data_IF_385870024341
#
_entry.id   IF_385870024341
#
_cell.length_a   1.000
_cell.length_b   1.000
_cell.length_c   1.000
_cell.angle_alpha   90.00
_cell.angle_beta   90.00
_cell.angle_gamma   90.00
#
_symmetry.space_group_name_H-M   'P 1'
#
loop_
_entity.id
_entity.type
_entity.pdbx_description
1 polymer ?
#
# COMPACT_ATOMS: atom_id res chain seq x y z
N UNK A 1 72.89 22.18 60.43
CA UNK A 1 74.33 20.93 60.36
C UNK A 1 75.17 21.00 59.48
N UNK A 2 75.32 21.93 58.13
CA UNK A 2 76.40 22.22 57.71
C UNK A 2 77.14 23.46 57.79
N UNK A 3 77.08 24.15 59.06
CA UNK A 3 77.90 25.64 59.13
C UNK A 3 78.43 24.98 60.47
N UNK A 4 78.30 24.10 61.10
CA UNK A 4 79.10 23.80 62.41
C UNK A 4 80.70 22.82 62.20
N UNK A 5 80.28 22.25 60.89
CA UNK A 5 81.47 21.17 60.29
C UNK A 5 82.45 22.45 59.83
N UNK A 6 82.30 23.26 59.13
CA UNK A 6 83.18 24.43 58.66
C UNK A 6 83.53 25.57 59.61
N UNK A 7 83.13 25.77 60.34
CA UNK A 7 83.35 26.64 61.89
C UNK A 7 83.97 25.53 62.81
N UNK A 8 83.85 24.21 62.90
CA UNK A 8 84.92 23.63 63.67
C UNK A 8 85.98 23.18 63.03
N UNK A 9 86.13 23.03 61.93
CA UNK A 9 87.31 22.93 60.85
C UNK A 9 88.12 24.42 60.96
N UNK A 10 87.52 25.61 60.86
CA UNK A 10 87.88 26.55 60.69
C UNK A 10 88.66 27.01 62.03
N UNK A 11 88.16 26.83 63.48
CA UNK A 11 88.39 26.69 64.65
C UNK A 11 89.92 26.18 64.96
N UNK A 12 89.71 24.77 64.58
CA UNK A 12 90.93 23.48 64.71
C UNK A 12 91.96 24.36 63.61
N UNK A 13 91.76 24.76 62.95
CA UNK A 13 92.87 25.35 62.01
C UNK A 13 93.66 26.26 62.94
N UNK A 14 92.69 27.33 63.48
CA UNK A 14 93.18 27.87 64.10
C UNK A 14 94.11 27.94 65.27
N UNK A 15 93.82 27.27 65.88
CA UNK A 15 94.27 26.48 67.02
C UNK A 15 95.47 25.48 66.97
N UNK A 16 95.78 24.63 65.69
CA UNK A 16 97.11 24.24 65.41
C UNK A 16 97.80 25.28 64.58
N UNK A 17 97.72 26.30 64.03
CA UNK A 17 98.82 27.58 64.01
C UNK A 17 98.95 28.24 64.85
N UNK A 18 97.89 28.73 66.37
CA UNK A 18 98.43 29.06 67.54
C UNK A 18 99.16 28.29 68.15
N UNK A 19 99.22 26.74 68.40
CA UNK A 19 100.32 25.70 68.93
C UNK A 19 101.57 25.49 68.16
N UNK A 20 101.88 25.95 66.59
CA UNK A 20 102.96 26.09 66.03
C UNK A 20 103.85 27.39 66.53
N UNK A 21 103.47 28.05 66.68
CA UNK A 21 103.75 29.27 66.91
C UNK A 21 105.02 29.50 68.74
N UNK A 22 105.11 28.15 69.36
CA UNK A 22 105.71 28.19 70.86
C UNK A 22 106.76 27.45 70.78
N UNK A 23 107.22 27.20 69.38
CA UNK A 23 108.92 26.73 69.35
C UNK A 23 109.92 27.93 68.77
N UNK A 24 111.10 27.97 69.90
CA UNK A 24 111.88 29.04 69.49
C UNK A 24 112.77 28.59 68.56
N UNK A 25 113.12 28.86 67.49
CA UNK A 25 114.13 28.97 66.31
C UNK A 25 115.13 30.51 66.29
N UNK A 26 116.28 30.56 66.09
CA UNK A 26 117.05 31.68 65.93
C UNK A 26 116.27 32.66 64.87
N UNK A 27 116.96 34.10 64.75
CA UNK A 27 115.83 34.99 64.33
C UNK A 27 115.96 35.44 62.64
N UNK A 28 116.56 34.50 62.19
CA UNK A 28 117.03 35.21 60.52
C UNK A 28 116.83 34.09 59.30
N UNK A 29 116.34 32.97 59.65
CA UNK A 29 115.79 32.16 58.03
C UNK A 29 114.58 31.66 58.97
N UNK A 30 113.68 31.51 59.06
CA UNK A 30 112.29 30.56 59.68
C UNK A 30 111.39 30.83 58.28
N UNK A 31 111.32 31.88 57.87
CA UNK A 31 110.19 32.19 56.73
C UNK A 31 110.53 31.50 55.44
N UNK A 32 111.84 30.75 55.41
CA UNK A 32 112.22 30.05 54.21
C UNK A 32 112.04 28.56 53.92
N UNK A 33 111.87 27.80 55.25
CA UNK A 33 111.31 26.65 55.17
C UNK A 33 110.15 26.63 55.37
N UNK A 34 109.42 26.97 56.42
CA UNK A 34 108.12 26.72 56.23
C UNK A 34 107.05 26.91 54.86
N UNK A 35 108.29 28.14 54.47
CA UNK A 35 107.21 28.62 52.96
C UNK A 35 106.84 27.37 51.83
N UNK A 36 107.54 26.37 52.13
CA UNK A 36 107.49 24.95 51.08
C UNK A 36 106.24 24.65 51.76
N UNK A 37 106.27 23.58 53.21
CA UNK A 37 105.28 23.33 53.33
C UNK A 37 103.76 23.90 53.89
N UNK A 38 103.87 25.54 54.45
CA UNK A 38 102.63 26.12 54.13
C UNK A 38 102.27 25.76 52.45
N UNK A 39 102.80 26.35 51.32
CA UNK A 39 102.43 26.44 49.95
C UNK A 39 101.74 24.67 49.84
N UNK A 40 102.08 23.80 50.02
CA UNK A 40 101.75 22.61 50.04
C UNK A 40 100.51 22.04 50.50
N UNK A 41 100.59 22.53 51.91
CA UNK A 41 99.24 22.82 52.45
C UNK A 41 98.31 23.47 51.89
N UNK A 42 98.40 24.81 51.12
CA UNK A 42 97.43 26.02 50.94
C UNK A 42 97.18 25.29 49.24
N UNK A 43 98.23 24.54 48.64
CA UNK A 43 97.54 23.97 47.37
C UNK A 43 96.92 22.66 47.73
N UNK A 44 97.22 21.91 48.72
CA UNK A 44 95.95 20.73 48.99
C UNK A 44 94.77 21.16 48.96
N UNK A 45 94.26 22.41 50.14
CA UNK A 45 93.17 22.70 50.83
C UNK A 45 92.64 23.61 49.25
N UNK A 46 93.41 24.52 49.03
CA UNK A 46 93.03 25.10 47.35
C UNK A 46 92.21 23.85 45.74
N UNK A 47 93.10 22.63 46.18
CA UNK A 47 92.65 21.24 45.27
C UNK A 47 91.61 20.92 46.23
N UNK A 48 91.43 20.53 47.62
CA UNK A 48 89.99 20.17 48.07
C UNK A 48 88.69 21.37 47.64
N UNK A 49 89.13 22.54 47.98
CA UNK A 49 87.72 23.34 47.68
C UNK A 49 87.40 23.59 46.23
N UNK A 50 88.57 23.46 45.26
CA UNK A 50 88.25 23.29 43.96
C UNK A 50 87.58 21.90 43.22
N UNK A 51 87.94 21.18 43.58
CA UNK A 51 87.31 19.52 44.26
C UNK A 51 85.45 19.73 45.07
N UNK A 52 85.34 20.21 45.80
CA UNK A 52 84.25 20.46 45.98
C UNK A 52 83.53 21.23 45.84
N UNK A 53 83.58 22.12 44.68
CA UNK A 53 83.37 23.06 44.23
C UNK A 53 82.67 22.73 42.93
N UNK A 54 83.67 22.02 42.43
CA UNK A 54 83.17 21.51 41.29
C UNK A 54 81.82 19.97 41.60
N UNK A 55 82.16 19.45 42.18
CA UNK A 55 81.22 18.44 42.44
C UNK A 55 80.03 19.23 42.84
N UNK A 56 79.80 20.89 43.63
CA UNK A 56 78.96 21.39 43.86
C UNK A 56 77.73 22.06 42.59
N UNK A 57 79.01 22.20 41.71
CA UNK A 57 78.30 22.43 39.94
C UNK A 57 78.24 21.31 39.53
N UNK A 58 78.46 20.42 39.58
CA UNK A 58 77.94 18.99 39.25
C UNK A 58 76.75 18.39 39.63
N UNK A 59 76.63 18.66 40.54
CA UNK A 59 74.98 18.41 41.47
C UNK A 59 74.36 19.35 41.05
N UNK A 60 74.53 20.74 41.13
CA UNK A 60 73.52 21.74 40.82
C UNK A 60 73.01 21.31 39.04
N UNK A 61 74.15 21.30 38.11
CA UNK A 61 73.79 21.05 36.19
C UNK A 61 72.95 20.12 36.72
N UNK A 62 73.29 18.65 37.21
CA UNK A 62 72.56 18.06 37.11
C UNK A 62 70.50 17.58 37.81
N UNK A 63 70.81 18.77 38.91
CA UNK A 63 69.21 18.76 39.29
C UNK A 63 68.67 19.88 38.39
N UNK A 64 69.29 20.52 37.60
CA UNK A 64 68.97 21.59 36.88
C UNK A 64 68.39 20.78 35.73
N UNK A 65 69.25 19.58 34.92
CA UNK A 65 68.60 18.84 34.53
C UNK A 65 67.43 17.98 34.17
N UNK A 66 67.43 17.44 35.90
CA UNK A 66 66.53 17.03 35.99
C UNK A 66 64.85 17.54 36.29
N UNK A 67 64.82 18.65 36.81
CA UNK A 67 64.12 19.77 36.60
C UNK A 67 63.63 19.49 35.26
N UNK A 68 64.30 20.17 34.44
CA UNK A 68 63.58 20.49 33.13
C UNK A 68 62.95 18.73 32.34
N UNK A 69 63.87 18.07 32.84
CA UNK A 69 62.85 16.58 32.35
C UNK A 69 61.61 16.22 33.12
N UNK A 70 61.72 16.45 34.60
CA UNK A 70 60.54 16.73 35.29
C UNK A 70 59.18 17.81 34.59
N UNK A 71 59.74 18.48 34.27
CA UNK A 71 58.97 19.37 33.60
C UNK A 71 58.07 18.84 32.14
N UNK A 72 58.90 18.79 30.80
CA UNK A 72 59.07 18.09 29.98
C UNK A 72 57.57 17.00 29.83
N UNK A 73 58.12 15.91 30.95
CA UNK A 73 57.09 15.05 31.22
C UNK A 73 55.85 15.29 31.67
N UNK A 74 56.21 16.26 32.19
CA UNK A 74 54.72 16.83 33.42
C UNK A 74 54.11 17.46 32.15
N UNK A 75 54.35 18.14 31.23
CA UNK A 75 53.72 19.13 29.58
C UNK A 75 53.13 17.91 29.17
N UNK A 76 54.16 16.93 28.71
CA UNK A 76 53.55 15.76 27.48
C UNK A 76 52.36 14.92 28.44
N UNK A 77 52.69 14.80 29.43
CA UNK A 77 51.14 14.37 30.34
C UNK A 77 49.85 15.38 30.36
N UNK A 78 50.31 16.54 30.47
CA UNK A 78 48.92 17.83 30.58
C UNK A 78 48.56 18.20 31.86
N UNK A 79 49.81 17.53 32.91
CA UNK A 79 49.40 18.20 34.17
C UNK A 79 50.30 19.45 34.38
N UNK A 80 49.79 20.24 35.43
CA UNK A 80 50.28 21.69 35.90
C UNK A 80 52.06 21.15 36.33
N UNK A 81 53.04 21.94 36.12
CA UNK A 81 54.17 22.26 36.66
C UNK A 81 54.10 21.84 38.16
N UNK A 82 54.55 20.99 38.75
CA UNK A 82 55.31 21.33 39.94
C UNK A 82 56.21 22.25 40.20
N UNK A 83 55.46 23.25 41.19
CA UNK A 83 56.41 24.03 42.19
C UNK A 83 57.44 23.50 43.09
N UNK A 84 58.31 23.24 43.33
CA UNK A 84 59.04 22.46 43.79
C UNK A 84 60.47 23.36 44.29
N UNK A 85 59.74 23.15 45.71
CA UNK A 85 60.45 24.52 46.58
C UNK A 85 62.30 23.98 46.46
N UNK A 86 63.23 24.26 46.27
CA UNK A 86 64.70 24.24 46.14
C UNK A 86 64.54 23.95 47.97
N UNK A 87 65.17 22.82 47.99
CA UNK A 87 65.63 22.60 49.27
C UNK A 87 67.07 23.12 49.75
N UNK A 88 67.18 23.42 50.91
CA UNK A 88 68.64 24.32 50.67
C UNK A 88 69.76 23.71 51.27
N UNK A 89 69.44 21.65 50.67
CA UNK A 89 70.51 20.62 50.45
C UNK A 89 70.22 20.58 49.86
N UNK A 90 71.46 20.45 48.48
CA UNK A 90 71.10 19.87 46.72
C UNK A 90 71.70 18.40 47.20
N UNK A 91 72.01 17.70 47.71
CA UNK A 91 71.64 16.35 48.10
C UNK A 91 70.14 15.56 48.26
N UNK A 92 69.47 16.19 49.21
CA UNK A 92 68.09 16.30 49.69
C UNK A 92 67.61 16.53 48.31
N UNK A 93 67.82 17.39 47.66
CA UNK A 93 66.80 17.95 46.64
C UNK A 93 67.12 16.82 45.55
N UNK A 94 68.27 16.54 45.14
CA UNK A 94 68.47 15.09 44.07
C UNK A 94 67.84 14.24 44.03
N UNK A 95 67.86 13.75 45.64
CA UNK A 95 66.86 12.42 45.81
C UNK A 95 65.46 12.79 45.91
N UNK A 96 64.88 14.13 45.75
CA UNK A 96 63.52 13.77 46.24
C UNK A 96 63.15 14.02 44.51
N UNK A 97 64.16 14.82 43.38
CA UNK A 97 64.12 14.90 42.09
C UNK A 97 63.70 13.81 41.55
N UNK A 98 64.57 12.83 42.03
CA UNK A 98 64.78 11.41 41.34
C UNK A 98 63.82 10.56 42.03
N UNK A 99 63.52 10.98 42.97
CA UNK A 99 61.78 9.98 43.20
C UNK A 99 60.58 10.44 42.20
N UNK A 100 60.51 11.60 42.26
CA UNK A 100 59.20 12.74 41.65
C UNK A 100 59.72 12.64 39.95
N UNK A 101 61.03 12.34 39.12
CA UNK A 101 61.00 11.85 38.35
C UNK A 101 60.81 10.20 37.75
N UNK A 102 61.08 9.26 38.88
CA UNK A 102 60.42 8.05 38.86
C UNK A 102 58.89 8.43 38.79
N UNK A 103 58.22 8.65 39.40
CA UNK A 103 56.61 9.03 39.57
C UNK A 103 56.15 9.53 38.63
N UNK A 104 56.25 10.63 37.77
CA UNK A 104 55.98 10.79 36.45
C UNK A 104 56.46 10.13 35.24
N UNK A 105 57.62 9.57 35.35
CA UNK A 105 57.59 8.87 34.67
C UNK A 105 56.79 7.37 34.46
N UNK A 106 56.00 7.12 35.80
CA UNK A 106 55.24 5.77 35.48
C UNK A 106 54.14 6.39 35.18
N UNK A 107 53.89 7.30 35.30
CA UNK A 107 52.40 7.92 35.08
C UNK A 107 52.42 7.92 33.24
N UNK A 108 53.56 8.40 32.56
CA UNK A 108 53.49 8.92 31.64
C UNK A 108 53.20 7.72 30.95
N UNK A 109 54.47 5.99 31.38
CA UNK A 109 54.01 4.74 30.87
C UNK A 109 52.63 4.52 30.88
N UNK A 110 52.06 4.70 32.15
CA UNK A 110 50.60 4.53 31.90
C UNK A 110 49.32 4.80 31.73
N UNK A 111 49.98 6.43 31.22
CA UNK A 111 48.86 6.97 30.38
C UNK A 111 48.75 6.51 28.82
N UNK A 112 50.11 6.24 28.48
CA UNK A 112 50.97 5.86 27.47
C UNK A 112 50.03 4.54 26.74
N UNK A 113 50.32 3.50 27.86
CA UNK A 113 49.65 2.32 27.65
C UNK A 113 48.44 2.11 27.66
N UNK A 114 47.09 3.25 28.41
CA UNK A 114 45.87 3.63 28.24
C UNK A 114 45.87 3.54 26.76
N UNK A 115 46.26 4.88 25.91
CA UNK A 115 46.05 5.46 24.75
C UNK A 115 46.31 4.11 23.75
N UNK A 116 47.10 3.13 23.94
CA UNK A 116 47.26 2.12 23.11
C UNK A 116 45.89 0.91 23.15
N UNK A 117 45.42 1.13 24.62
CA UNK A 117 44.49 0.01 24.59
C UNK A 117 43.36 0.89 23.86
N UNK A 118 43.03 2.15 24.39
CA UNK A 118 42.05 2.88 23.52
C UNK A 118 42.05 2.44 22.10
N UNK A 119 43.20 3.00 21.56
CA UNK A 119 43.02 3.12 19.90
C UNK A 119 42.71 1.35 19.50
N UNK A 120 43.26 0.16 19.95
CA UNK A 120 42.91 -1.05 19.65
C UNK A 120 41.63 -1.38 19.61
N UNK A 121 40.77 -1.23 20.80
CA UNK A 121 39.50 -0.90 21.13
C UNK A 121 38.45 -0.50 19.99
N UNK A 122 38.98 1.00 19.72
CA UNK A 122 38.74 1.90 18.60
C UNK A 122 38.43 0.78 17.51
N UNK A 123 39.71 0.57 17.03
CA UNK A 123 40.06 -0.01 15.71
C UNK A 123 38.86 -1.42 15.80
N UNK A 124 38.93 -2.33 16.86
CA UNK A 124 38.32 -3.57 16.68
C UNK A 124 36.78 -3.46 16.56
N UNK A 125 35.86 -1.71 17.18
CA UNK A 125 34.94 -1.25 16.86
C UNK A 125 34.43 -0.76 15.48
N UNK A 126 35.37 -0.09 14.95
CA UNK A 126 34.90 0.70 13.80
C UNK A 126 35.47 -0.39 12.78
N UNK A 127 36.29 -2.00 12.75
CA UNK A 127 36.22 -2.94 11.66
C UNK A 127 34.20 -3.31 11.44
N UNK A 128 33.79 -3.87 13.09
CA UNK A 128 32.86 -4.46 13.19
C UNK A 128 31.78 -3.24 12.56
N UNK A 129 31.70 -2.07 13.02
CA UNK A 129 30.85 -0.90 11.81
C UNK A 129 30.84 -1.08 10.66
N UNK A 130 31.77 -1.48 10.19
CA UNK A 130 32.36 -1.23 8.70
C UNK A 130 32.56 0.31 8.51
N UNK A 131 33.14 1.33 9.25
CA UNK A 131 33.09 2.83 9.07
C UNK A 131 34.62 2.99 9.33
N UNK A 132 35.41 2.48 8.25
CA UNK A 132 36.74 3.37 7.79
C UNK A 132 36.64 4.79 7.58
N UNK A 133 36.49 5.74 9.01
CA UNK A 133 36.25 7.03 8.59
C UNK A 133 37.54 7.54 8.03
N UNK A 134 38.13 8.04 7.16
CA UNK A 134 39.47 8.43 6.68
C UNK A 134 39.65 9.66 7.93
N UNK A 135 40.46 8.92 8.75
CA UNK A 135 41.42 9.77 10.17
C UNK A 135 42.05 10.71 9.55
N UNK A 136 41.55 12.20 9.75
CA UNK A 136 42.65 13.05 10.10
C UNK A 136 43.58 12.60 10.99
N UNK A 137 45.14 12.60 10.92
CA UNK A 137 45.57 12.57 12.11
C UNK A 137 45.47 14.56 12.90
N UNK A 138 44.85 13.75 14.04
CA UNK A 138 44.79 14.99 14.94
C UNK A 138 46.13 14.92 15.68
N UNK A 139 46.79 15.81 15.95
CA UNK A 139 47.51 16.15 16.40
C UNK A 139 47.32 16.63 18.06
N UNK A 140 48.00 16.11 18.86
CA UNK A 140 47.48 16.62 20.40
C UNK A 140 48.62 16.58 21.21
N UNK A 141 48.70 18.26 21.59
CA UNK A 141 49.56 18.87 23.02
C UNK A 141 50.47 17.88 24.49
N UNK A 142 49.16 17.18 24.68
CA UNK A 142 49.22 16.20 25.48
C UNK A 142 49.01 15.07 25.70
N UNK A 143 48.77 13.73 26.58
CA UNK A 143 47.94 12.61 26.69
C UNK A 143 47.00 12.53 27.37
N UNK A 144 46.81 13.31 28.02
CA UNK A 144 45.26 13.71 28.25
C UNK A 144 44.25 13.79 27.76
N UNK A 145 44.42 14.97 26.69
CA UNK A 145 43.09 15.55 25.30
C UNK A 145 43.51 14.37 24.91
N UNK A 146 44.39 14.06 24.68
CA UNK A 146 44.16 12.30 23.42
C UNK A 146 43.58 11.44 24.14
N UNK A 147 43.65 10.79 25.21
CA UNK A 147 42.39 9.97 25.97
C UNK A 147 40.89 10.47 26.25
N UNK A 148 40.78 11.60 26.46
CA UNK A 148 39.54 12.35 26.67
C UNK A 148 38.80 12.07 25.36
N UNK A 149 39.42 12.12 24.27
CA UNK A 149 39.27 12.35 22.79
C UNK A 149 39.47 11.11 22.25
N UNK A 150 39.50 9.75 22.67
CA UNK A 150 39.38 8.48 22.38
C UNK A 150 38.66 7.98 23.06
N UNK A 151 38.39 8.36 24.30
CA UNK A 151 37.52 7.95 25.18
C UNK A 151 35.94 8.58 24.80
N UNK A 152 36.14 9.52 24.32
CA UNK A 152 34.34 10.15 23.62
C UNK A 152 34.03 9.19 22.08
N UNK A 153 34.99 9.22 21.63
CA UNK A 153 35.00 8.50 20.37
C UNK A 153 34.35 7.03 20.19
N UNK A 154 35.08 6.70 21.35
CA UNK A 154 34.77 5.00 21.46
C UNK A 154 33.65 4.75 22.05
N UNK A 155 32.82 6.20 23.10
CA UNK A 155 31.75 6.18 23.35
C UNK A 155 30.81 6.23 22.40
N UNK A 156 31.13 6.78 21.35
CA UNK A 156 29.79 7.37 19.98
C UNK A 156 30.15 6.14 19.14
N UNK A 157 31.26 5.37 18.80
CA UNK A 157 31.13 4.09 18.84
C UNK A 157 30.55 3.23 19.12
N UNK A 158 30.08 2.98 20.11
CA UNK A 158 29.58 2.05 21.36
C UNK A 158 27.96 2.03 20.99
N UNK A 159 27.47 3.93 21.12
CA UNK A 159 26.58 4.08 20.67
C UNK A 159 26.40 3.69 19.26
N UNK A 160 26.78 4.07 18.18
CA UNK A 160 26.52 3.71 16.79
C UNK A 160 26.43 2.08 16.51
N UNK A 161 27.02 1.49 17.52
CA UNK A 161 27.20 -0.08 17.41
C UNK A 161 25.50 -0.85 17.97
N UNK A 162 24.85 -0.47 19.06
CA UNK A 162 24.08 -0.31 20.36
C UNK A 162 22.56 0.33 18.50
N UNK A 163 22.92 1.02 17.99
CA UNK A 163 21.68 1.87 17.37
C UNK A 163 21.38 0.85 16.10
N UNK A 164 22.72 0.29 15.47
CA UNK A 164 23.09 -0.55 13.87
C UNK A 164 22.23 -2.22 14.59
N UNK A 165 22.64 -2.37 15.26
CA UNK A 165 21.96 -3.43 16.04
C UNK A 165 20.82 -3.87 16.82
N UNK A 166 20.06 -2.41 17.35
CA UNK A 166 18.53 -1.91 17.09
C UNK A 166 17.91 -2.14 16.24
N UNK A 167 18.09 -1.12 14.54
CA UNK A 167 17.46 -1.20 13.45
C UNK A 167 17.83 -2.93 13.05
N UNK A 168 18.40 -3.42 13.16
CA UNK A 168 19.03 -5.24 12.44
C UNK A 168 17.44 -6.07 13.08
N UNK A 169 17.20 -5.55 14.35
CA UNK A 169 15.84 -6.41 15.01
C UNK A 169 14.81 -5.98 14.60
N UNK A 170 14.86 -4.94 14.15
CA UNK A 170 13.62 -4.15 14.41
C UNK A 170 13.20 -4.36 13.14
N UNK A 171 14.44 -4.65 11.87
CA UNK A 171 13.61 -5.07 10.32
C UNK A 171 13.99 -6.30 10.28
N UNK A 172 14.08 -7.17 11.36
CA UNK A 172 14.20 -8.99 11.36
C UNK A 172 12.83 -8.72 11.64
N UNK A 173 12.48 -8.49 12.76
CA UNK A 173 11.05 -8.84 13.55
C UNK A 173 9.95 -8.08 11.73
N UNK A 174 9.90 -7.26 11.37
CA UNK A 174 9.46 -6.91 10.50
C UNK A 174 9.32 -7.40 9.24
N UNK A 175 10.21 -8.40 8.92
CA UNK A 175 10.79 -9.11 7.72
C UNK A 175 9.61 -10.61 8.23
N UNK A 176 10.30 -10.77 9.39
CA UNK A 176 8.98 -12.42 10.29
C UNK A 176 7.69 -11.50 10.27
N UNK A 177 7.01 -10.84 10.36
CA UNK A 177 5.78 -10.46 10.01
C UNK A 177 5.23 -10.47 8.58
N UNK A 178 5.48 -9.67 7.54
CA UNK A 178 5.91 -9.89 6.38
C UNK A 178 5.46 -11.38 5.99
N UNK A 179 6.63 -12.33 6.52
CA UNK A 179 7.18 -13.35 6.00
C UNK A 179 5.43 -14.47 6.45
N UNK A 180 4.86 -13.95 7.84
CA UNK A 180 3.80 -14.58 8.23
C UNK A 180 2.74 -14.25 7.49
N UNK A 181 2.81 -13.07 7.52
CA UNK A 181 0.81 -12.42 6.28
C UNK A 181 1.32 -13.10 4.53
N UNK A 182 2.37 -13.20 4.34
CA UNK A 182 2.16 -13.37 3.19
C UNK A 182 2.12 -14.99 2.92
N UNK A 183 2.34 -15.69 4.28
CA UNK A 183 2.72 -17.11 4.42
C UNK A 183 3.38 -18.07 3.47
N UNK A 184 4.79 -17.22 3.06
CA UNK A 184 5.68 -17.72 2.37
C UNK A 184 6.11 -19.19 3.12
N UNK A 185 5.77 -20.21 2.01
CA UNK A 185 6.58 -21.45 2.37
C UNK A 185 7.84 -22.06 1.77
N UNK A 186 8.28 -21.05 1.00
CA UNK A 186 9.74 -21.47 0.41
C UNK A 186 10.91 -20.27 1.06
N UNK A 187 11.69 -20.55 1.97
CA UNK A 187 12.44 -19.32 1.96
C UNK A 187 13.55 -19.49 1.27
N UNK A 188 14.06 -18.11 1.19
CA UNK A 188 15.51 -17.95 0.53
C UNK A 188 16.59 -18.37 1.66
N UNK A 189 17.78 -18.38 1.26
CA UNK A 189 18.82 -18.64 2.01
C UNK A 189 19.54 -17.65 2.95
N UNK A 190 18.75 -16.03 2.77
CA UNK A 190 18.99 -14.96 4.00
C UNK A 190 17.50 -15.20 4.58
N UNK A 191 16.33 -15.68 4.50
CA UNK A 191 15.50 -15.84 5.06
C UNK A 191 15.50 -17.04 6.45
N UNK A 192 16.08 -17.83 5.90
CA UNK A 192 16.82 -19.48 6.63
C UNK A 192 17.52 -18.49 7.49
N UNK A 193 18.78 -18.10 7.23
CA UNK A 193 19.69 -17.51 8.12
C UNK A 193 19.14 -16.53 8.89
N UNK A 194 17.80 -15.60 8.88
CA UNK A 194 17.35 -14.90 9.80
C UNK A 194 16.42 -15.33 10.49
N UNK A 195 15.63 -16.72 10.13
CA UNK A 195 15.23 -17.72 10.88
C UNK A 195 15.63 -18.53 11.96
N UNK A 196 16.96 -18.67 11.48
CA UNK A 196 17.83 -19.48 12.41
C UNK A 196 18.66 -18.75 13.44
N UNK A 197 18.72 -17.21 13.16
CA UNK A 197 19.64 -16.52 14.22
C UNK A 197 20.81 -16.29 13.46
N UNK A 198 21.29 -16.67 12.45
CA UNK A 198 22.77 -17.02 12.14
C UNK A 198 22.72 -15.29 11.52
N UNK A 199 24.04 -14.34 11.43
CA UNK A 199 24.72 -13.04 11.64
C UNK A 199 24.46 -12.76 10.12
N UNK A 200 23.29 -12.41 10.07
CA UNK A 200 23.05 -11.56 8.80
C UNK A 200 24.15 -10.47 8.05
N UNK A 201 24.46 -9.70 7.31
CA UNK A 201 24.64 -8.39 6.91
C UNK A 201 23.90 -7.63 6.97
N UNK A 202 23.67 -6.50 7.66
CA UNK A 202 22.79 -4.80 7.61
C UNK A 202 21.92 -5.11 6.58
N UNK A 203 23.17 -4.60 5.17
CA UNK A 203 22.82 -4.44 3.88
C UNK A 203 21.50 -5.84 2.91
N UNK A 204 21.56 -6.88 3.67
CA UNK A 204 21.30 -7.54 3.18
C UNK A 204 19.95 -8.27 3.87
N UNK A 205 19.59 -7.65 4.86
CA UNK A 205 18.44 -7.77 5.58
C UNK A 205 17.47 -6.60 5.29
N UNK A 206 18.34 -5.08 4.75
CA UNK A 206 17.69 -3.89 4.16
C UNK A 206 17.01 -4.40 2.74
N UNK A 207 17.99 -5.03 2.18
CA UNK A 207 17.43 -5.28 0.67
C UNK A 207 16.30 -6.42 0.69
N UNK A 208 16.21 -6.99 1.84
CA UNK A 208 15.18 -8.34 2.02
C UNK A 208 13.68 -7.60 2.34
N UNK A 209 13.97 -6.84 3.52
CA UNK A 209 13.04 -6.10 4.02
C UNK A 209 12.26 -5.16 2.94
N UNK A 210 13.47 -4.87 2.25
CA UNK A 210 12.44 -4.04 0.79
C UNK A 210 11.44 -4.72 -0.04
N UNK A 211 11.92 -5.39 -0.10
CA UNK A 211 12.00 -6.44 -1.33
C UNK A 211 10.32 -7.51 -0.82
N UNK A 212 10.12 -7.41 0.32
CA UNK A 212 9.06 -7.72 1.14
C UNK A 212 8.25 -7.02 0.92
N UNK A 213 8.22 -5.58 1.17
CA UNK A 213 7.31 -4.53 1.69
C UNK A 213 7.09 -4.60 0.12
N UNK A 214 7.45 -4.35 -0.73
CA UNK A 214 7.35 -4.34 -1.98
C UNK A 214 6.22 -5.49 -2.51
N UNK A 215 5.93 -6.30 -2.30
CA UNK A 215 5.46 -7.75 -2.30
C UNK A 215 4.24 -7.74 -1.92
N UNK A 216 4.29 -7.21 -0.49
CA UNK A 216 3.21 -7.22 0.35
C UNK A 216 2.20 -5.90 -0.10
N UNK A 217 2.98 -4.81 -0.09
CA UNK A 217 2.07 -3.39 -1.24
C UNK A 217 1.77 -3.99 -2.53
N UNK A 218 2.37 -4.86 -3.56
CA UNK A 218 1.30 -4.98 -4.96
C UNK A 218 -0.23 -5.99 -4.47
N UNK A 219 0.64 -6.58 -3.42
CA UNK A 219 -0.50 -8.01 -3.40
C UNK A 219 -1.66 -7.40 -2.28
N UNK A 220 -1.75 -6.32 -1.50
CA UNK A 220 -2.72 -5.57 -1.33
C UNK A 220 -3.45 -4.83 -1.95
N UNK A 221 -2.76 -4.13 -3.08
CA UNK A 221 -3.32 -3.11 -3.92
C UNK A 221 -4.23 -4.17 -4.46
N UNK A 222 -3.61 -5.05 -5.22
CA UNK A 222 -4.44 -6.40 -6.40
C UNK A 222 -5.50 -6.90 -5.22
N UNK A 223 -5.66 -7.02 -3.98
CA UNK A 223 -6.80 -7.62 -3.39
C UNK A 223 -7.66 -6.44 -3.36
N UNK A 224 -7.48 -5.34 -2.93
CA UNK A 224 -8.16 -4.24 -2.98
C UNK A 224 -9.31 -3.86 -3.99
N UNK A 225 -8.59 -3.73 -5.12
CA UNK A 225 -9.53 -3.79 -6.63
C UNK A 225 -10.26 -5.21 -6.74
N UNK A 226 -9.48 -6.32 -6.54
CA UNK A 226 -10.50 -7.52 -6.27
C UNK A 226 -12.10 -7.29 -5.77
N UNK A 227 -12.21 -6.55 -4.32
CA UNK A 227 -12.65 -7.05 -3.54
C UNK A 227 -13.54 -5.88 -4.28
N UNK A 228 -13.21 -4.65 -4.56
CA UNK A 228 -13.97 -3.39 -4.67
C UNK A 228 -15.12 -4.11 -6.44
N UNK A 229 -14.59 -4.52 -7.41
CA UNK A 229 -14.99 -5.22 -8.21
C UNK A 229 -15.91 -6.07 -7.40
N UNK A 230 -15.46 -7.50 -6.75
CA UNK A 230 -16.94 -8.07 -6.26
C UNK A 230 -18.07 -7.54 -5.65
N UNK A 231 -17.71 -6.50 -5.07
CA UNK A 231 -18.47 -5.43 -4.53
C UNK A 231 -19.51 -4.71 -5.10
N UNK A 232 -19.06 -4.53 -6.45
CA UNK A 232 -20.38 -3.63 -7.73
C UNK A 232 -20.93 -4.77 -8.11
N UNK A 233 -20.11 -5.97 -8.30
CA UNK A 233 -21.64 -7.21 -8.98
C UNK A 233 -22.24 -7.54 -7.96
N UNK A 234 -21.81 -7.99 -6.67
CA UNK A 234 -22.45 -8.12 -5.84
C UNK A 234 -23.85 -7.06 -5.48
N UNK A 235 -23.46 -5.53 -5.35
CA UNK A 235 -24.68 -4.83 -5.73
C UNK A 235 -25.40 -5.01 -6.93
N UNK A 236 -25.16 -5.13 -7.93
CA UNK A 236 -25.92 -5.23 -9.06
C UNK A 236 -26.64 -6.37 -9.01
N UNK A 237 -26.52 -7.68 -8.27
CA UNK A 237 -27.03 -8.82 -8.05
C UNK A 237 -28.25 -8.61 -7.02
N UNK A 238 -27.64 -7.87 -5.59
CA UNK A 238 -28.86 -7.21 -5.08
C UNK A 238 -30.08 -6.36 -4.90
N UNK A 239 -29.51 -5.29 -6.01
CA UNK A 239 -30.51 -4.62 -6.89
C UNK A 239 -31.49 -5.17 -8.02
N UNK A 240 -30.59 -6.34 -8.40
CA UNK A 240 -31.78 -6.89 -9.14
C UNK A 240 -32.69 -7.94 -8.35
N UNK A 241 -32.73 -8.60 -7.34
CA UNK A 241 -33.20 -9.47 -6.27
C UNK A 241 -34.28 -8.54 -5.71
N UNK A 242 -33.83 -7.29 -5.43
CA UNK A 242 -35.04 -5.91 -4.30
C UNK A 242 -36.00 -5.73 -5.53
N UNK A 243 -35.62 -5.36 -7.07
CA UNK A 243 -36.69 -5.29 -8.49
C UNK A 243 -37.66 -6.76 -8.05
N UNK A 244 -37.23 -7.69 -7.84
CA UNK A 244 -37.95 -8.53 -7.66
C UNK A 244 -38.82 -9.07 -6.51
N UNK A 245 -38.54 -8.57 -5.57
CA UNK A 245 -39.60 -8.50 -3.77
C UNK A 245 -40.16 -7.61 -4.50
N UNK A 246 -40.25 -6.56 -4.77
CA UNK A 246 -41.23 -5.15 -5.25
C UNK A 246 -42.43 -5.77 -6.32
N UNK A 247 -41.76 -6.79 -7.22
CA UNK A 247 -42.89 -7.13 -8.19
C UNK A 247 -43.69 -7.86 -7.34
N UNK A 248 -44.82 -7.81 -6.54
CA UNK A 248 -46.47 -8.84 -6.05
C UNK A 248 -46.21 -9.87 -6.95
N UNK A 249 -45.83 -11.17 -6.39
CA UNK A 249 -46.02 -12.34 -6.62
C UNK A 249 -47.42 -12.58 -7.49
N UNK A 250 -47.29 -12.84 -8.67
CA UNK A 250 -48.72 -13.06 -9.41
C UNK A 250 -47.94 -13.32 -10.49
N UNK A 251 -47.81 -14.72 -10.77
CA UNK A 251 -48.03 -15.20 -12.27
C UNK A 251 -45.90 -15.49 -12.65
N UNK A 252 -45.14 -15.78 -12.16
CA UNK A 252 -44.21 -16.59 -12.74
C UNK A 252 -43.30 -17.31 -11.39
N UNK A 253 -44.01 -18.65 -11.61
CA UNK A 253 -44.19 -19.87 -11.05
C UNK A 253 -42.61 -20.81 -11.86
N UNK A 254 -41.62 -20.00 -12.12
CA UNK A 254 -40.48 -20.70 -12.96
C UNK A 254 -39.50 -20.18 -11.92
N UNK A 255 -38.80 -21.35 -11.38
CA UNK A 255 -37.09 -21.49 -11.42
C UNK A 255 -35.95 -20.74 -11.52
N UNK A 256 -36.52 -19.49 -10.77
CA UNK A 256 -35.13 -18.69 -10.94
C UNK A 256 -34.77 -18.86 -9.31
N UNK A 257 -34.09 -20.09 -9.42
CA UNK A 257 -33.52 -20.04 -8.12
C UNK A 257 -32.83 -18.25 -7.48
N UNK A 258 -33.22 -18.62 -6.29
CA UNK A 258 -32.61 -17.20 -5.69
C UNK A 258 -31.56 -17.20 -5.65
N UNK A 259 -30.65 -16.09 -6.07
CA UNK A 259 -29.22 -15.85 -6.93
C UNK A 259 -28.43 -15.56 -5.45
N UNK A 260 -29.84 -15.25 -4.30
CA UNK A 260 -29.37 -15.12 -3.02
C UNK A 260 -28.82 -17.00 -2.21
N UNK A 261 -29.57 -17.93 -2.41
CA UNK A 261 -29.04 -19.38 -1.92
C UNK A 261 -27.85 -19.55 -2.01
N UNK A 262 -26.97 -19.12 -3.23
CA UNK A 262 -25.63 -19.24 -3.42
C UNK A 262 -24.64 -17.96 -3.37
N UNK A 263 -25.07 -16.84 -2.98
CA UNK A 263 -24.63 -15.99 -2.54
C UNK A 263 -24.20 -15.61 -1.09
N UNK A 264 -25.32 -16.39 -0.23
CA UNK A 264 -25.07 -16.18 1.25
C UNK A 264 -24.15 -17.43 1.82
N UNK A 265 -24.01 -18.32 1.11
CA UNK A 265 -22.93 -19.49 1.72
C UNK A 265 -21.57 -18.86 1.92
N UNK A 266 -21.56 -17.81 0.74
CA UNK A 266 -20.55 -16.91 0.72
C UNK A 266 -19.92 -15.83 1.51
N UNK A 267 -20.42 -15.71 2.48
CA UNK A 267 -20.27 -14.63 3.46
C UNK A 267 -19.43 -14.65 4.31
N UNK A 268 -19.04 -15.41 4.71
CA UNK A 268 -17.84 -16.15 5.55
C UNK A 268 -16.40 -15.48 4.80
N UNK A 269 -16.15 -14.48 3.96
CA UNK A 269 -15.31 -14.25 3.11
C UNK A 269 -14.96 -13.01 4.00
N UNK A 270 -13.82 -13.31 4.94
CA UNK A 270 -12.98 -12.19 5.81
C UNK A 270 -11.24 -12.80 5.11
N UNK A 271 -11.89 -11.94 4.09
CA UNK A 271 -10.46 -11.83 3.25
C UNK A 271 -9.15 -10.97 3.87
N UNK A 272 -9.89 -10.61 4.96
CA UNK A 272 -8.49 -9.79 5.74
C UNK A 272 -7.59 -11.08 6.73
N UNK A 273 -7.65 -11.92 6.68
CA UNK A 273 -6.96 -13.11 7.30
C UNK A 273 -5.21 -13.53 7.27
N UNK A 274 -4.95 -13.24 5.56
CA UNK A 274 -4.20 -13.45 5.24
C UNK A 274 -3.48 -12.93 3.37
N UNK A 275 -2.78 -12.74 3.51
CA UNK A 275 -2.41 -11.86 2.00
C UNK A 275 -1.38 -13.09 0.93
N UNK A 276 -1.66 -14.45 0.73
CA UNK A 276 -1.40 -15.41 0.36
C UNK A 276 -1.81 -15.64 -0.92
N UNK A 277 -1.19 -16.18 -1.88
CA UNK A 277 -1.54 -15.87 -3.35
C UNK A 277 -3.09 -17.07 -3.63
N UNK A 278 -3.24 -17.92 -2.63
CA UNK A 278 -4.14 -18.61 -2.76
C UNK A 278 -5.61 -17.60 -2.43
N UNK A 279 -5.35 -16.99 -1.86
CA UNK A 279 -6.71 -15.90 -1.36
C UNK A 279 -7.16 -15.07 -2.32
N UNK A 280 -5.68 -14.58 -2.99
CA UNK A 280 -5.83 -13.84 -4.46
C UNK A 280 -5.92 -14.99 -5.50
N UNK A 281 -5.87 -16.04 -5.46
CA UNK A 281 -6.73 -16.79 -6.43
C UNK A 281 -8.32 -17.21 -6.58
N UNK A 282 -8.35 -17.71 -4.87
CA UNK A 282 -9.84 -17.13 -4.50
C UNK A 282 -10.84 -16.59 -5.19
N UNK A 283 -10.64 -15.27 -4.77
CA UNK A 283 -10.91 -13.91 -4.97
C UNK A 283 -11.32 -13.63 -6.96
N UNK A 284 -10.20 -14.34 -7.88
CA UNK A 284 -10.09 -14.04 -9.06
C UNK A 284 -11.12 -15.19 -9.42
N UNK A 285 -11.25 -16.26 -8.77
CA UNK A 285 -12.66 -17.47 -9.15
C UNK A 285 -13.56 -16.73 -8.73
N UNK A 286 -13.68 -16.58 -7.39
CA UNK A 286 -15.43 -15.91 -7.07
C UNK A 286 -15.55 -14.91 -8.07
N UNK A 287 -14.55 -13.77 -8.56
CA UNK A 287 -15.11 -12.87 -9.40
C UNK A 287 -15.69 -13.13 -10.91
N UNK A 288 -14.60 -14.48 -11.29
CA UNK A 288 -14.92 -14.69 -12.87
C UNK A 288 -16.16 -15.61 -12.64
N UNK A 289 -16.56 -16.43 -11.42
CA UNK A 289 -18.02 -16.89 -11.35
C UNK A 289 -18.90 -15.81 -11.48
N UNK A 290 -19.12 -14.90 -10.70
CA UNK A 290 -19.90 -13.44 -10.55
C UNK A 290 -20.03 -13.14 -11.91
N UNK A 291 -18.59 -13.37 -12.62
CA UNK A 291 -18.65 -12.76 -13.99
C UNK A 291 -19.58 -13.14 -15.44
N UNK A 292 -19.60 -14.80 -14.98
CA UNK A 292 -20.00 -15.56 -15.97
C UNK A 292 -21.57 -15.93 -15.48
N UNK A 293 -21.69 -15.86 -14.55
CA UNK A 293 -23.76 -15.79 -13.72
C UNK A 293 -23.83 -14.58 -14.50
N UNK A 294 -23.21 -13.35 -14.25
CA UNK A 294 -23.65 -12.03 -14.74
C UNK A 294 -24.22 -12.08 -16.33
N UNK A 295 -23.50 -12.88 -17.03
CA UNK A 295 -23.58 -13.36 -18.26
C UNK A 295 -24.95 -14.10 -19.27
N UNK A 296 -24.67 -14.87 -18.18
CA UNK A 296 -25.77 -16.25 -18.05
C UNK A 296 -27.23 -15.68 -18.04
N UNK A 297 -27.11 -15.18 -16.83
CA UNK A 297 -28.27 -14.09 -16.70
C UNK A 297 -29.03 -13.42 -17.76
N UNK A 298 -28.21 -12.61 -17.99
CA UNK A 298 -27.99 -11.47 -19.47
C UNK A 298 -28.64 -12.18 -20.32
N UNK A 299 -28.11 -13.25 -20.88
CA UNK A 299 -29.04 -13.98 -22.37
C UNK A 299 -30.09 -14.65 -21.54
N UNK A 300 -30.23 -14.98 -20.86
CA UNK A 300 -31.73 -15.40 -20.32
C UNK A 300 -32.79 -14.43 -20.17
N UNK A 301 -32.35 -13.32 -19.75
CA UNK A 301 -32.92 -11.98 -19.91
C UNK A 301 -33.59 -11.30 -20.94
N UNK A 302 -32.80 -11.55 -21.89
CA UNK A 302 -32.57 -10.86 -23.15
C UNK A 302 -33.21 -11.70 -23.95
N UNK A 303 -33.39 -13.62 -23.89
CA UNK A 303 -34.45 -14.52 -24.78
C UNK A 303 -35.27 -13.93 -24.66
N UNK A 304 -35.97 -13.67 -23.27
CA UNK A 304 -37.17 -13.78 -22.58
C UNK A 304 -38.16 -13.05 -23.37
N UNK A 305 -37.18 -11.21 -23.05
CA UNK A 305 -37.86 -10.18 -23.62
C UNK A 305 -38.18 -10.05 -25.03
N UNK A 306 -37.02 -10.77 -25.37
CA UNK A 306 -36.78 -10.89 -27.13
C UNK A 306 -38.60 -11.31 -27.47
N UNK A 307 -38.56 -12.80 -27.00
CA UNK A 307 -39.57 -13.92 -27.27
C UNK A 307 -40.55 -13.00 -26.79
N UNK A 308 -41.27 -12.16 -25.60
CA UNK A 308 -42.25 -11.66 -24.77
C UNK A 308 -42.36 -10.26 -26.26
N UNK A 309 -41.39 -9.51 -26.51
CA UNK A 309 -41.52 -8.82 -27.69
C UNK A 309 -42.27 -9.26 -29.38
N UNK A 310 -41.96 -10.46 -29.59
CA UNK A 310 -42.01 -10.78 -30.96
C UNK A 310 -43.68 -11.75 -30.34
N UNK A 311 -43.84 -12.32 -29.80
CA UNK A 311 -45.16 -12.32 -29.37
C UNK A 311 -45.63 -11.32 -29.04
N UNK A 312 -45.80 -9.80 -28.95
CA UNK A 312 -46.55 -8.54 -28.78
C UNK A 312 -46.65 -8.27 -30.56
N UNK A 313 -45.83 -8.41 -30.89
CA UNK A 313 -45.77 -8.25 -32.55
C UNK A 313 -46.87 -8.82 -33.60
N UNK A 314 -46.83 -10.20 -33.38
CA UNK A 314 -47.52 -11.25 -33.75
C UNK A 314 -48.62 -10.62 -33.68
N UNK A 315 -49.37 -10.41 -32.09
CA UNK A 315 -50.37 -10.02 -31.79
C UNK A 315 -50.88 -8.86 -32.78
N UNK A 316 -49.71 -7.67 -32.84
CA UNK A 316 -50.10 -6.45 -33.51
C UNK A 316 -49.92 -6.90 -35.18
N UNK A 317 -49.58 -7.83 -35.53
CA UNK A 317 -49.36 -8.23 -36.77
C UNK A 317 -48.59 -7.34 -37.46
N UNK A 318 -47.40 -6.98 -36.06
CA UNK A 318 -46.63 -5.75 -36.92
C UNK A 318 -45.02 -6.53 -38.04
N UNK A 319 -44.02 -6.38 -38.20
CA UNK A 319 -43.08 -6.90 -39.08
C UNK A 319 -41.62 -6.96 -37.85
N UNK A 320 -41.37 -7.79 -37.37
CA UNK A 320 -40.53 -8.01 -36.17
C UNK A 320 -39.58 -7.96 -36.91
N UNK A 321 -38.84 -7.41 -36.31
CA UNK A 321 -37.18 -7.29 -36.89
C UNK A 321 -36.22 -7.79 -35.08
N UNK A 322 -35.15 -9.02 -35.93
CA UNK A 322 -34.36 -9.28 -34.42
C UNK A 322 -33.07 -8.38 -33.85
N UNK A 323 -33.15 -8.03 -32.89
CA UNK A 323 -32.06 -7.45 -32.15
C UNK A 323 -31.10 -8.61 -31.81
N UNK A 324 -29.86 -7.95 -31.76
CA UNK A 324 -28.53 -8.27 -30.98
C UNK A 324 -28.54 -8.08 -29.94
N UNK A 325 -27.76 -9.04 -29.05
CA UNK A 325 -27.60 -8.99 -27.50
C UNK A 325 -26.71 -8.11 -27.30
N UNK A 326 -27.45 -6.62 -26.69
CA UNK A 326 -26.78 -6.00 -26.11
C UNK A 326 -27.31 -5.02 -25.05
N UNK A 327 -27.06 -4.25 -23.98
CA UNK A 327 -27.73 -3.73 -23.18
C UNK A 327 -28.54 -2.61 -23.37
N UNK A 328 -28.24 -2.09 -24.54
CA UNK A 328 -28.87 -1.15 -25.46
C UNK A 328 -30.23 -1.03 -25.71
N UNK A 329 -30.49 -2.62 -26.11
CA UNK A 329 -31.05 -3.47 -27.42
C UNK A 329 -32.30 -3.93 -26.65
N UNK A 330 -31.55 -4.34 -25.03
CA UNK A 330 -32.45 -4.68 -24.14
C UNK A 330 -33.79 -3.55 -23.87
N UNK A 331 -32.91 -2.51 -23.72
CA UNK A 331 -33.71 -1.28 -22.80
C UNK A 331 -34.29 -0.73 -24.18
N UNK A 332 -34.24 -1.20 -25.05
CA UNK A 332 -35.25 -0.76 -26.56
C UNK A 332 -36.48 -1.79 -26.48
N UNK A 333 -35.98 -3.04 -26.26
CA UNK A 333 -37.29 -4.03 -26.17
C UNK A 333 -37.97 -3.99 -25.15
N UNK A 334 -37.44 -3.96 -23.79
CA UNK A 334 -38.23 -2.82 -22.47
C UNK A 334 -39.20 -2.19 -22.87
N UNK A 335 -38.35 -1.25 -23.59
CA UNK A 335 -39.73 0.35 -23.82
C UNK A 335 -40.35 -0.16 -24.96
N UNK A 336 -40.17 -1.06 -25.47
CA UNK A 336 -40.99 -1.18 -26.87
C UNK A 336 -42.56 -2.08 -26.40
N UNK A 337 -42.15 -3.38 -25.44
CA UNK A 337 -43.19 -4.12 -24.68
C UNK A 337 -43.94 -3.01 -23.53
N UNK A 338 -43.04 -2.22 -22.95
CA UNK A 338 -43.94 -1.19 -22.15
C UNK A 338 -44.87 -0.38 -22.83
N UNK A 339 -44.39 0.14 -23.93
CA UNK A 339 -45.50 0.81 -24.72
C UNK A 339 -46.43 0.15 -25.35
N UNK A 340 -46.31 -1.69 -25.86
CA UNK A 340 -47.74 -2.19 -26.55
C UNK A 340 -48.32 -3.19 -25.31
N UNK A 341 -47.92 -3.40 -24.61
CA UNK A 341 -48.69 -4.06 -23.39
C UNK A 341 -50.42 -3.13 -22.72
N UNK A 342 -49.99 -1.87 -22.62
CA UNK A 342 -51.86 -1.06 -22.64
C UNK A 342 -52.22 -1.05 -23.82
N UNK A 343 -51.94 -1.23 -24.96
CA UNK A 343 -52.61 -1.30 -26.34
C UNK A 343 -53.29 -2.62 -26.66
N UNK A 344 -52.88 -4.06 -25.67
CA UNK A 344 -52.94 -5.14 -26.37
C UNK A 344 -54.43 -5.52 -25.93
N UNK A 345 -55.06 -5.40 -25.12
CA UNK A 345 -56.50 -5.46 -25.02
C UNK A 345 -57.23 -5.30 -25.50
N UNK A 346 -57.45 -3.58 -25.74
CA UNK A 346 -58.35 -3.35 -26.59
C UNK A 346 -58.22 -3.02 -28.03
N UNK A 347 -56.65 -3.74 -28.46
CA UNK A 347 -56.69 -4.23 -29.85
C UNK A 347 -56.77 -5.72 -29.96
N UNK A 348 -57.19 -6.33 -29.34
CA UNK A 348 -57.98 -7.43 -29.02
C UNK A 348 -58.88 -7.92 -29.26
N UNK A 349 -59.48 -6.70 -28.27
CA UNK A 349 -61.17 -6.69 -28.32
C UNK A 349 -61.43 -5.98 -29.80
N UNK A 350 -60.70 -5.32 -30.99
CA UNK A 350 -61.46 -4.68 -31.91
C UNK A 350 -61.04 -5.83 -33.02
N UNK A 351 -59.78 -6.55 -32.85
CA UNK A 351 -59.76 -7.72 -33.58
C UNK A 351 -61.06 -8.83 -33.64
N UNK A 352 -61.06 -9.04 -32.43
CA UNK A 352 -62.47 -10.28 -32.35
C UNK A 352 -64.04 -9.72 -32.88
N UNK A 353 -64.13 -8.31 -32.76
CA UNK A 353 -65.19 -7.63 -33.25
C UNK A 353 -65.02 -7.94 -35.70
N UNK A 354 -63.64 -7.34 -35.44
CA UNK A 354 -63.68 -7.23 -36.96
C UNK A 354 -63.44 -8.61 -37.57
N UNK A 355 -63.24 -10.01 -36.75
CA UNK A 355 -63.72 -11.54 -37.72
C UNK A 355 -64.64 -11.78 -36.83
N UNK A 356 -65.60 -11.08 -36.31
CA UNK A 356 -67.14 -11.39 -36.35
C UNK A 356 -67.67 -10.85 -37.27
N UNK A 357 -67.17 -9.73 -37.87
CA UNK A 357 -67.77 -9.22 -38.85
C UNK A 357 -67.90 -10.04 -40.07
N UNK A 358 -66.22 -10.19 -40.41
CA UNK A 358 -66.05 -10.65 -41.51
C UNK A 358 -66.73 -12.01 -41.61
N UNK A 359 -66.44 -12.88 -40.60
CA UNK A 359 -67.65 -14.25 -40.43
C UNK A 359 -69.01 -14.18 -40.94
N UNK A 360 -69.95 -13.11 -40.34
CA UNK A 360 -71.18 -12.78 -40.50
C UNK A 360 -70.91 -11.95 -42.14
N UNK A 361 -69.97 -11.33 -42.74
CA UNK A 361 -70.03 -10.96 -44.15
C UNK A 361 -69.96 -12.28 -44.79
N UNK A 362 -68.99 -13.14 -44.83
CA UNK A 362 -69.02 -14.62 -45.48
C UNK A 362 -70.23 -15.46 -45.44
N UNK A 363 -70.86 -15.24 -44.43
CA UNK A 363 -71.70 -16.27 -44.20
C UNK A 363 -73.40 -15.84 -44.94
N UNK A 364 -73.15 -14.16 -44.99
CA UNK A 364 -74.17 -13.56 -45.90
C UNK A 364 -74.04 -13.53 -47.14
N UNK A 365 -72.37 -13.64 -47.77
CA UNK A 365 -72.20 -13.87 -49.10
C UNK A 365 -72.53 -14.95 -49.75
N UNK A 366 -72.09 -16.11 -48.97
CA UNK A 366 -72.69 -17.37 -48.76
C UNK A 366 -74.07 -18.08 -49.23
N UNK A 367 -74.99 -17.13 -47.93
CA UNK A 367 -76.21 -17.29 -48.06
C UNK A 367 -76.95 -16.82 -49.97
N UNK A 368 -76.17 -15.41 -49.90
CA UNK A 368 -77.03 -14.73 -51.03
C UNK A 368 -76.76 -15.41 -52.42
N UNK A 369 -75.52 -16.33 -52.38
CA UNK A 369 -75.42 -17.84 -53.28
C UNK A 369 -76.01 -18.26 -53.38
N UNK A 370 -76.49 -18.96 -52.28
CA UNK A 370 -77.32 -20.13 -52.23
C UNK A 370 -78.79 -19.44 -52.11
N UNK A 371 -79.21 -18.21 -52.19
CA UNK A 371 -80.39 -17.91 -52.36
C UNK A 371 -80.26 -17.61 -53.53
N UNK A 372 -79.67 -16.93 -54.81
CA UNK A 372 -79.86 -16.94 -56.26
C UNK A 372 -80.17 -18.33 -56.81
N UNK A 373 -80.12 -19.45 -56.49
CA UNK A 373 -80.14 -20.61 -57.33
C UNK A 373 -81.80 -20.52 -57.29
N UNK A 374 -82.26 -20.89 -58.49
CA UNK A 374 -83.84 -20.81 -58.83
C UNK A 374 -84.01 -22.59 -58.31
N UNK A 375 -83.71 -23.66 -58.13
CA UNK A 375 -83.88 -24.75 -57.76
C UNK A 375 -84.58 -24.22 -56.46
N UNK A 376 -84.00 -23.50 -55.32
CA UNK A 376 -84.38 -23.69 -53.74
C UNK A 376 -85.38 -23.21 -53.72
N UNK A 377 -86.55 -22.93 -54.69
CA UNK A 377 -87.73 -22.81 -54.08
C UNK A 377 -88.99 -23.87 -54.55
N UNK A 378 -88.24 -25.17 -54.61
CA UNK A 378 -88.48 -26.46 -55.11
C UNK A 378 -88.16 -27.34 -53.06
N UNK A 379 -87.20 -26.79 -52.81
CA UNK A 379 -86.91 -27.60 -51.29
C UNK A 379 -88.30 -27.16 -50.06
N UNK A 380 -87.61 -27.67 -49.43
CA UNK A 380 -88.22 -27.97 -47.75
C UNK A 380 -88.94 -26.10 -47.25
N UNK A 381 -90.05 -26.09 -47.11
CA UNK A 381 -90.64 -24.97 -46.97
C UNK A 381 -89.99 -24.41 -45.39
N UNK A 382 -89.34 -25.41 -44.23
CA UNK A 382 -88.25 -24.77 -43.63
C UNK A 382 -87.60 -24.03 -43.46
N UNK A 383 -86.88 -24.85 -44.65
CA UNK A 383 -85.89 -23.98 -45.31
C UNK A 383 -85.98 -22.67 -45.33
N UNK A 384 -86.77 -22.11 -46.02
CA UNK A 384 -87.15 -20.82 -47.18
C UNK A 384 -87.55 -19.95 -45.41
N UNK A 385 -87.52 -20.27 -44.09
CA UNK A 385 -88.39 -19.68 -43.33
C UNK A 385 -87.10 -19.40 -42.25
N UNK A 386 -86.30 -20.08 -42.47
CA UNK A 386 -85.08 -20.02 -41.76
C UNK A 386 -84.54 -18.85 -42.94
N UNK A 387 -84.16 -18.70 -43.46
CA UNK A 387 -83.61 -18.27 -44.47
C UNK A 387 -84.26 -17.28 -44.80
N UNK A 388 -85.43 -16.54 -44.65
CA UNK A 388 -85.64 -15.12 -44.14
C UNK A 388 -85.68 -14.80 -43.11
N UNK A 389 -85.60 -15.84 -42.07
CA UNK A 389 -85.37 -15.43 -40.39
C UNK A 389 -83.77 -14.40 -40.40
N UNK A 390 -82.88 -15.47 -41.08
CA UNK A 390 -81.59 -14.83 -40.95
C UNK A 390 -81.22 -13.91 -41.96
N UNK A 391 -82.20 -13.59 -43.10
CA UNK A 391 -82.21 -11.89 -43.82
C UNK A 391 -82.64 -11.14 -42.64
N UNK A 392 -83.45 -10.91 -41.85
CA UNK A 392 -84.03 -10.08 -41.03
C UNK A 392 -82.99 -9.91 -39.77
N UNK A 393 -82.40 -11.06 -39.38
CA UNK A 393 -81.46 -10.61 -38.09
C UNK A 393 -80.04 -9.95 -38.83
N UNK A 394 -79.21 -10.59 -39.35
CA UNK A 394 -77.79 -10.46 -40.37
C UNK A 394 -77.57 -9.41 -40.77
N UNK A 395 -78.47 -8.40 -41.50
CA UNK A 395 -77.96 -6.72 -41.91
C UNK A 395 -78.49 -6.41 -40.61
N UNK A 396 -79.12 -5.77 -39.36
CA UNK A 396 -78.79 -4.91 -38.45
C UNK A 396 -77.84 -5.80 -37.50
N UNK A 397 -77.27 -7.04 -37.63
CA UNK A 397 -76.77 -7.25 -36.64
C UNK A 397 -75.44 -6.73 -37.15
N UNK A 398 -75.39 -6.70 -38.13
CA UNK A 398 -74.19 -6.34 -39.45
C UNK A 398 -73.77 -4.71 -39.06
N UNK A 399 -74.50 -4.18 -39.37
CA UNK A 399 -74.30 -2.58 -39.09
C UNK A 399 -74.39 -2.56 -37.27
N UNK A 400 -74.93 -2.83 -36.42
CA UNK A 400 -74.48 -3.10 -34.81
C UNK A 400 -72.86 -3.12 -35.10
N UNK A 401 -72.18 -4.32 -35.34
CA UNK A 401 -70.91 -4.35 -35.04
C UNK A 401 -69.82 -3.66 -36.30
N UNK A 402 -70.26 -3.09 -37.61
CA UNK A 402 -69.35 -2.25 -37.96
C UNK A 402 -69.55 -0.90 -37.06
N UNK A 403 -70.77 -0.63 -36.33
CA UNK A 403 -71.13 0.87 -35.44
C UNK A 403 -70.04 0.18 -34.39
N UNK A 404 -70.06 -0.68 -34.13
CA UNK A 404 -69.75 -0.70 -32.47
C UNK A 404 -67.64 -0.70 -32.88
N UNK A 405 -67.62 -1.57 -34.01
CA UNK A 405 -65.98 -1.65 -34.57
C UNK A 405 -65.54 -0.06 -34.46
N UNK A 406 -66.42 1.10 -35.31
CA UNK A 406 -65.78 2.39 -35.36
C UNK A 406 -65.93 2.61 -33.90
N UNK A 407 -66.76 3.08 -33.18
CA UNK A 407 -66.89 3.49 -31.65
C UNK A 407 -65.55 3.04 -31.46
N UNK A 408 -65.13 1.66 -31.01
CA UNK A 408 -64.12 0.96 -30.34
C UNK A 408 -62.75 1.55 -30.95
N UNK A 409 -61.90 1.88 -32.50
CA UNK A 409 -61.32 1.99 -32.54
C UNK A 409 -61.12 3.92 -32.30
N UNK A 410 -62.44 4.42 -31.84
CA UNK A 410 -62.44 6.10 -31.91
C UNK A 410 -62.03 6.02 -30.53
N UNK A 411 -62.30 4.91 -29.55
CA UNK A 411 -61.80 5.22 -28.26
C UNK A 411 -60.23 4.81 -28.08
N UNK A 412 -60.08 3.49 -29.21
CA UNK A 412 -58.42 3.29 -28.99
C UNK A 412 -57.76 4.74 -29.75
N UNK A 413 -58.11 5.29 -30.68
CA UNK A 413 -57.57 6.16 -31.49
C UNK A 413 -57.16 7.56 -30.38
N UNK A 414 -58.36 7.70 -29.43
CA UNK A 414 -57.94 8.72 -28.54
C UNK A 414 -57.21 8.44 -27.64
N UNK A 415 -56.62 7.01 -26.88
CA UNK A 415 -56.29 6.74 -26.02
C UNK A 415 -55.09 6.50 -26.23
N UNK A 416 -54.56 5.90 -27.80
CA UNK A 416 -53.41 5.32 -27.98
C UNK A 416 -52.88 5.77 -29.14
N UNK A 417 -53.34 6.40 -30.31
CA UNK A 417 -53.11 6.67 -31.40
C UNK A 417 -53.75 6.37 -32.36
N UNK A 418 -53.11 6.51 -33.90
CA UNK A 418 -54.27 5.72 -34.71
C UNK A 418 -54.05 4.54 -34.86
N UNK A 419 -55.37 3.72 -35.00
CA UNK A 419 -55.30 2.27 -35.25
C UNK A 419 -55.04 1.75 -37.00
N UNK A 420 -53.54 0.80 -36.64
CA UNK A 420 -53.01 0.18 -37.84
C UNK A 420 -53.22 -1.03 -38.06
N UNK A 421 -54.32 -1.69 -38.95
CA UNK A 421 -54.02 -3.15 -39.19
C UNK A 421 -54.64 -3.09 -40.38
N UNK A 422 -53.13 -3.98 -41.17
CA UNK A 422 -53.32 -3.19 -42.90
C UNK A 422 -53.61 -2.40 -43.72
N UNK A 423 -52.99 -1.62 -42.80
CA UNK A 423 -53.49 -0.07 -43.08
C UNK A 423 -54.43 0.87 -42.70
N UNK A 424 -55.06 2.11 -42.57
CA UNK A 424 -55.79 2.79 -41.77
C UNK A 424 -56.96 2.17 -41.77
N UNK A 425 -57.71 0.50 -41.01
CA UNK A 425 -58.71 0.21 -41.56
C UNK A 425 -59.93 1.03 -41.24
N UNK A 426 -60.19 1.95 -40.14
CA UNK A 426 -61.34 2.78 -40.11
C UNK A 426 -61.70 3.13 -41.30
N UNK A 427 -61.06 3.87 -42.19
CA UNK A 427 -60.90 3.97 -43.55
C UNK A 427 -61.20 3.21 -44.26
N UNK A 428 -61.02 2.37 -44.82
CA UNK A 428 -61.32 0.70 -45.41
C UNK A 428 -62.36 0.48 -44.64
N UNK A 429 -62.97 0.24 -43.87
CA UNK A 429 -64.07 0.08 -43.87
C UNK A 429 -65.11 1.07 -43.72
N UNK A 430 -65.02 2.37 -43.61
CA UNK A 430 -66.07 3.16 -44.24
C UNK A 430 -66.09 3.19 -45.67
N UNK A 431 -64.79 3.27 -46.72
CA UNK A 431 -65.14 2.81 -47.94
C UNK A 431 -65.91 1.72 -48.17
N UNK A 432 -65.47 0.58 -47.78
CA UNK A 432 -66.20 -0.38 -47.50
C UNK A 432 -67.87 -0.21 -47.35
N UNK A 433 -68.26 0.39 -46.54
CA UNK A 433 -70.01 0.87 -46.10
C UNK A 433 -70.63 1.43 -47.08
N UNK A 434 -69.62 2.55 -47.39
CA UNK A 434 -70.35 3.76 -48.18
C UNK A 434 -70.07 3.01 -50.06
N UNK A 435 -69.63 2.00 -50.44
CA UNK A 435 -70.02 1.32 -51.46
C UNK A 435 -70.96 0.05 -51.68
N UNK A 436 -71.56 -0.38 -50.31
CA UNK A 436 -72.12 -1.14 -50.19
C UNK A 436 -73.46 -0.28 -50.56
N UNK A 437 -74.85 -1.29 -51.47
CA UNK A 437 -76.29 -1.26 -51.33
C UNK A 437 -76.61 -1.83 -50.41
N UNK A 438 -77.20 -1.45 -49.75
CA UNK A 438 -78.34 -2.43 -48.34
C UNK A 438 -79.73 -2.33 -49.00
N UNK A 439 -80.34 -3.34 -49.27
CA UNK A 439 -81.86 -2.67 -49.50
C UNK A 439 -82.47 -3.99 -48.43
N UNK A 440 -84.10 -3.66 -47.74
CA UNK A 440 -84.04 -4.21 -47.10
C UNK A 440 -84.28 -6.12 -47.25
N UNK A 441 -84.34 -6.05 -48.70
CA UNK A 441 -84.81 -7.73 -49.27
C UNK A 441 -83.38 -8.25 -50.09
N UNK A 442 -82.17 -7.42 -50.10
CA UNK A 442 -81.17 -7.84 -51.04
C UNK A 442 -79.83 -7.20 -50.35
N UNK A 443 -78.38 -8.00 -50.34
CA UNK A 443 -77.17 -7.57 -50.24
C UNK A 443 -76.28 -7.80 -51.11
N UNK A 444 -75.93 -6.90 -51.83
CA UNK A 444 -74.90 -6.98 -52.85
C UNK A 444 -73.40 -5.97 -52.88
N UNK A 445 -72.54 -6.45 -52.74
CA UNK A 445 -71.06 -6.30 -52.77
C UNK A 445 -70.73 -6.12 -54.16
N UNK A 446 -69.94 -4.99 -54.71
CA UNK A 446 -69.36 -4.84 -55.26
C UNK A 446 -69.72 -4.97 -56.65
N UNK A 447 -70.50 -4.13 -57.13
CA UNK A 447 -70.72 -3.64 -58.42
C UNK A 447 -71.28 -4.39 -59.52
N UNK A 448 -71.72 -5.63 -58.61
CA UNK A 448 -72.68 -6.85 -59.43
C UNK A 448 -74.04 -6.10 -59.73
N UNK A 449 -73.83 -5.52 -60.65
CA UNK A 449 -75.36 -5.03 -61.82
C UNK A 449 -76.70 -4.95 -60.73
N UNK A 450 -76.18 -3.87 -60.45
CA UNK A 450 -77.45 -2.61 -60.45
C UNK A 450 -78.41 -2.83 -61.56
N UNK A 451 -79.85 -2.81 -61.77
CA UNK A 451 -80.24 -2.42 -62.62
C UNK A 451 -80.34 -1.04 -63.46
N UNK A 452 -79.51 -0.83 -62.97
CA UNK A 452 -79.75 1.20 -63.62
C UNK A 452 -78.71 1.45 -63.66
N UNK A 453 -77.89 1.05 -64.41
CA UNK A 453 -77.04 2.04 -64.84
C UNK A 453 -77.66 2.39 -66.72
N UNK A 454 -78.79 3.12 -67.01
CA UNK A 454 -79.30 3.77 -68.51
C UNK A 454 -78.42 3.47 -69.49
N UNK A 455 -78.77 3.02 -70.37
CA UNK A 455 -78.48 3.53 -72.03
C UNK A 455 -78.22 4.74 -71.84
N UNK A 456 -76.55 4.68 -73.03
CA UNK A 456 -76.50 5.68 -74.18
C UNK A 456 -76.09 4.16 -75.14
#
# INVERSE_FOLDING_TARGET
>A
MKCEFFEELKANITTLLQKASLITMPPMLPFRYHKNEFNIIQDTIKKCIAETEDKINKIKQSNNTMYAKIHEITLSIGLEPLKLKKAGNLLIESEILETHYKEMRLLFEEKKFKTEILTKEIEKFSKEIGSLEDEKEEVFNNLIDKIDYLENRLVSLRNKKIELERSKVIKINEILNYMKILEKKDYDEIETKIISGEDVKLHEIQQKHKELVDEYNDKSKRLKELQKDIRKLRKYFDELDLKRENINETNINDSFCSVNDTLLQNDNYNINDSLNNKNIERAESVLKELQEKKKLLFKRIFKLKSEELKEMYEIFKMPYKEYQESEKNLEKIESQIHDLIPKKDSFLMILNLIEKRDNLKNAMIDFERIASDPKRLFKNSIQLLNEERFRKTAAPNLLKLEKEILEKIESYENEFGVFYLNGNYKNILNDEINNRIINKSIFIMGGFDSPRKKRK
#
